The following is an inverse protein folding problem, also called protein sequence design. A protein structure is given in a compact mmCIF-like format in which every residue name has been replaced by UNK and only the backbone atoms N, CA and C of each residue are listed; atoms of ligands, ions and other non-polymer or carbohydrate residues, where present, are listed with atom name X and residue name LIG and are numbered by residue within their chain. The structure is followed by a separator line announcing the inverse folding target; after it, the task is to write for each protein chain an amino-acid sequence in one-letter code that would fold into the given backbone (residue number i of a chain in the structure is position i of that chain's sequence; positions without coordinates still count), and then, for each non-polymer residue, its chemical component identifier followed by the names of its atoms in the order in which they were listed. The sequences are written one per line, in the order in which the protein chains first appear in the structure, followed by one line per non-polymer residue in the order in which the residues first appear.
data_IF_188253020997
#
_entry.id   IF_188253020997
#
_cell.length_a   1.000
_cell.length_b   1.000
_cell.length_c   1.000
_cell.angle_alpha   90.00
_cell.angle_beta   90.00
_cell.angle_gamma   90.00
#
_symmetry.space_group_name_H-M   'P 1'
#
loop_
_entity.id
_entity.type
_entity.pdbx_description
1 polymer ?
#
# COMPACT_ATOMS: atom_id res chain seq x y z
N UNK A 1 11.81 -9.02 -18.57
CA UNK A 1 11.13 -10.58 -19.03
C UNK A 1 9.89 -10.54 -18.24
N UNK A 2 10.51 -10.99 -16.93
CA UNK A 2 9.15 -11.44 -16.13
C UNK A 2 8.35 -10.46 -15.30
N UNK A 3 8.73 -9.09 -15.02
CA UNK A 3 7.56 -8.09 -15.47
C UNK A 3 7.44 -7.10 -16.20
N UNK A 4 7.53 -7.56 -17.14
CA UNK A 4 6.74 -7.69 -18.34
C UNK A 4 5.50 -8.69 -18.89
N UNK A 5 5.70 -9.80 -18.60
CA UNK A 5 4.73 -11.58 -18.38
C UNK A 5 3.59 -11.05 -18.00
N UNK A 6 4.18 -10.25 -16.23
CA UNK A 6 3.23 -10.29 -14.89
C UNK A 6 2.53 -8.86 -15.58
N UNK A 7 2.93 -7.67 -16.40
CA UNK A 7 1.80 -6.94 -16.50
C UNK A 7 0.84 -7.74 -17.38
N UNK A 8 1.27 -8.00 -18.61
CA UNK A 8 0.38 -8.38 -19.60
C UNK A 8 -0.97 -9.34 -19.23
N UNK A 9 -0.25 -10.15 -17.83
CA UNK A 9 -1.30 -11.18 -17.23
C UNK A 9 -2.13 -10.60 -16.53
N UNK A 10 -2.03 -9.36 -15.99
CA UNK A 10 -2.40 -8.52 -14.80
C UNK A 10 -3.77 -7.37 -15.94
N UNK A 11 -2.66 -7.40 -16.72
CA UNK A 11 -3.58 -6.08 -17.86
C UNK A 11 -4.90 -7.29 -18.54
N UNK A 12 -4.57 -8.61 -18.89
CA UNK A 12 -5.74 -9.53 -19.36
C UNK A 12 -7.05 -9.51 -18.56
N UNK A 13 -6.45 -10.34 -17.07
CA UNK A 13 -7.55 -10.26 -15.92
C UNK A 13 -8.23 -9.05 -15.89
N UNK A 14 -7.64 -7.76 -15.86
CA UNK A 14 -8.44 -6.52 -15.67
C UNK A 14 -9.35 -6.42 -16.75
N UNK A 15 -9.09 -6.48 -17.83
CA UNK A 15 -9.83 -6.40 -19.35
C UNK A 15 -10.82 -7.66 -19.03
N UNK A 16 -10.88 -8.76 -18.59
CA UNK A 16 -11.31 -9.69 -18.48
C UNK A 16 -12.72 -9.49 -17.40
N UNK A 17 -12.54 -8.81 -16.42
CA UNK A 17 -12.95 -8.42 -14.89
C UNK A 17 -14.10 -7.35 -15.50
N UNK A 18 -13.98 -6.54 -16.39
CA UNK A 18 -14.44 -5.14 -17.08
C UNK A 18 -15.30 -5.44 -17.92
N UNK A 19 -14.73 -6.66 -18.82
CA UNK A 19 -15.93 -7.13 -20.04
C UNK A 19 -17.31 -7.66 -18.88
N UNK A 20 -17.17 -8.19 -17.79
CA UNK A 20 -18.19 -8.91 -17.04
C UNK A 20 -18.61 -8.53 -15.57
N UNK A 21 -18.61 -6.66 -16.10
CA UNK A 21 -19.00 -6.33 -14.79
C UNK A 21 -19.98 -7.04 -13.79
N UNK A 22 -19.70 -7.08 -12.27
CA UNK A 22 -20.40 -7.58 -11.61
C UNK A 22 -19.83 -6.62 -10.36
N UNK A 23 -20.63 -6.47 -8.56
CA UNK A 23 -19.82 -6.18 -7.98
C UNK A 23 -18.93 -7.10 -7.48
N UNK A 24 -18.61 -8.28 -7.25
CA UNK A 24 -17.90 -9.43 -6.87
C UNK A 24 -16.71 -9.36 -7.73
N UNK A 25 -16.58 -9.07 -8.94
CA UNK A 25 -15.55 -8.50 -9.39
C UNK A 25 -14.36 -7.30 -9.39
N UNK A 26 -15.38 -6.47 -8.52
CA UNK A 26 -14.51 -4.99 -8.36
C UNK A 26 -13.22 -4.89 -7.59
N UNK A 27 -13.35 -5.96 -6.56
CA UNK A 27 -11.96 -6.44 -5.95
C UNK A 27 -10.99 -6.90 -6.85
N UNK A 28 -11.30 -8.08 -7.80
CA UNK A 28 -10.20 -8.93 -8.97
C UNK A 28 -10.16 -7.84 -9.63
N UNK A 29 -10.45 -7.05 -10.38
CA UNK A 29 -10.27 -6.09 -11.76
C UNK A 29 -9.40 -4.79 -10.65
N UNK A 30 -9.52 -4.55 -9.21
CA UNK A 30 -8.74 -3.95 -8.51
C UNK A 30 -7.24 -4.18 -8.26
N UNK A 31 -7.14 -5.54 -7.90
CA UNK A 31 -5.80 -6.08 -7.34
C UNK A 31 -5.00 -6.19 -9.04
N UNK A 32 -6.02 -6.91 -9.83
CA UNK A 32 -5.38 -6.80 -11.33
C UNK A 32 -4.46 -5.30 -11.52
N UNK A 33 -5.70 -4.73 -11.92
CA UNK A 33 -4.82 -3.56 -12.09
C UNK A 33 -3.63 -2.86 -11.14
N UNK A 34 -3.49 -3.47 -9.70
CA UNK A 34 -2.52 -2.65 -9.01
C UNK A 34 -1.10 -3.99 -9.21
N UNK A 35 -1.30 -4.81 -9.98
CA UNK A 35 -0.26 -5.94 -9.74
C UNK A 35 0.31 -5.41 -11.54
N UNK A 36 -0.75 -5.01 -12.03
CA UNK A 36 -0.35 -4.06 -13.57
C UNK A 36 0.47 -3.35 -12.81
N UNK A 37 0.19 -2.11 -12.55
CA UNK A 37 1.11 -0.97 -11.61
C UNK A 37 2.41 -1.26 -11.24
N UNK A 38 2.45 -2.44 -10.14
CA UNK A 38 3.27 -2.46 -9.76
C UNK A 38 4.48 -2.91 -10.49
N UNK A 39 4.09 -4.12 -11.93
CA UNK A 39 4.68 -4.66 -12.89
C UNK A 39 5.18 -3.48 -13.44
N UNK A 40 4.46 -2.11 -13.66
CA UNK A 40 5.34 -1.38 -14.62
C UNK A 40 6.13 -0.42 -13.85
N UNK A 41 5.92 0.09 -12.36
CA UNK A 41 7.04 0.50 -11.56
C UNK A 41 8.43 -0.42 -11.78
N UNK A 42 8.32 -1.44 -11.80
CA UNK A 42 9.63 -1.90 -11.65
C UNK A 42 10.42 -2.12 -13.65
N UNK A 43 9.52 -2.22 -14.52
CA UNK A 43 10.04 -1.91 -15.47
C UNK A 43 10.30 0.07 -15.54
N UNK A 44 10.35 0.85 -14.57
CA UNK A 44 10.56 2.15 -14.83
C UNK A 44 9.58 3.07 -16.22
N UNK A 45 8.35 2.39 -16.10
CA UNK A 45 7.13 2.98 -16.43
C UNK A 45 6.47 3.70 -16.23
N UNK A 46 7.02 4.28 -15.03
CA UNK A 46 6.10 5.05 -13.91
C UNK A 46 4.79 6.16 -14.28
N UNK A 47 4.87 6.87 -15.45
CA UNK A 47 3.56 7.35 -16.11
C UNK A 47 2.33 6.11 -16.50
N UNK A 48 2.89 5.26 -17.24
CA UNK A 48 1.77 4.30 -17.47
C UNK A 48 1.39 3.35 -16.12
N UNK A 49 2.32 3.29 -15.14
CA UNK A 49 2.31 2.85 -13.52
C UNK A 49 1.02 3.43 -12.83
N UNK A 50 1.34 4.83 -13.20
CA UNK A 50 0.09 5.76 -12.28
C UNK A 50 -1.27 5.55 -12.94
N UNK A 51 -1.30 5.65 -13.57
CA UNK A 51 -2.74 4.99 -14.93
C UNK A 51 -3.29 3.74 -14.41
N UNK A 52 -2.67 2.52 -14.08
CA UNK A 52 -2.91 1.29 -13.86
C UNK A 52 -3.68 1.45 -12.18
N UNK A 53 -2.93 2.26 -11.05
CA UNK A 53 -2.88 2.22 -9.95
C UNK A 53 -4.25 3.29 -9.47
N UNK A 54 -4.72 4.50 -10.57
CA UNK A 54 -5.30 4.87 -10.07
C UNK A 54 -6.94 4.35 -10.55
N UNK A 55 -6.26 3.32 -11.33
CA UNK A 55 -7.72 2.32 -11.75
C UNK A 55 -7.79 1.30 -11.01
N UNK A 56 -6.77 1.05 -9.97
CA UNK A 56 -7.40 0.01 -8.92
C UNK A 56 -7.68 0.98 -7.71
N UNK A 57 -6.82 2.03 -7.38
CA UNK A 57 -7.62 2.64 -6.46
C UNK A 57 -9.54 2.96 -6.94
N UNK A 58 -9.66 3.17 -7.61
CA UNK A 58 -11.22 3.41 -8.23
C UNK A 58 -12.09 2.24 -8.22
N UNK A 59 -11.29 1.25 -8.20
CA UNK A 59 -12.08 -0.31 -8.38
C UNK A 59 -12.49 -0.64 -6.99
N UNK A 60 -11.40 -0.70 -6.00
CA UNK A 60 -11.09 -0.66 -4.59
C UNK A 60 -12.33 0.31 -3.40
N UNK A 61 -11.94 1.31 -4.29
CA UNK A 61 -13.13 2.23 -3.55
C UNK A 61 -14.59 2.09 -4.12
N UNK A 62 -14.99 1.69 -5.08
CA UNK A 62 -16.36 1.29 -5.66
C UNK A 62 -16.78 -0.38 -5.17
N UNK A 63 -16.03 -0.98 -4.95
CA UNK A 63 -15.87 -2.00 -4.24
C UNK A 63 -16.70 -2.18 -2.91
N UNK A 64 -15.65 -1.20 -1.83
CA UNK A 64 -16.78 -1.09 -0.85
C UNK A 64 -18.37 -0.56 -0.53
N UNK A 65 -18.71 -0.13 -1.55
CA UNK A 65 -20.40 -0.65 -1.39
C UNK A 65 -20.88 -2.19 -0.87
N UNK A 66 -19.96 -2.82 -1.50
CA UNK A 66 -20.96 -4.12 -1.68
C UNK A 66 -19.54 -4.93 -1.02
N UNK A 67 -19.05 -4.15 0.46
CA UNK A 67 -18.00 -4.84 1.62
C UNK A 67 -18.57 -5.17 2.84
N UNK A 68 -18.15 -6.40 3.47
CA UNK A 68 -18.13 -6.62 4.37
C UNK A 68 -17.23 -5.56 5.52
N UNK A 69 -17.83 -5.03 6.76
CA UNK A 69 -17.76 -3.81 7.61
C UNK A 69 -16.57 -4.26 7.59
N UNK A 70 -15.19 -5.29 8.08
CA UNK A 70 -14.41 -5.66 8.30
C UNK A 70 -13.30 -5.62 7.19
N UNK A 71 -13.44 -4.86 5.49
CA UNK A 71 -13.12 -5.39 4.53
C UNK A 71 -11.71 -4.57 4.31
N UNK A 72 -10.90 -4.07 5.34
CA UNK A 72 -9.65 -2.98 5.71
C UNK A 72 -9.20 -3.18 4.70
N UNK A 73 -8.62 -4.37 3.70
CA UNK A 73 -7.52 -4.13 2.83
C UNK A 73 -7.89 -3.36 1.53
N UNK A 74 -9.12 -2.57 1.41
CA UNK A 74 -9.80 -1.85 0.17
C UNK A 74 -8.97 -0.33 0.87
N UNK A 75 -9.61 0.14 1.39
CA UNK A 75 -9.10 1.21 1.75
C UNK A 75 -7.38 1.69 2.05
N UNK A 76 -6.65 0.62 2.60
CA UNK A 76 -5.01 0.05 2.64
C UNK A 76 -4.65 0.71 1.02
N UNK A 77 -5.31 -0.55 0.08
CA UNK A 77 -5.24 -0.36 -1.08
C UNK A 77 -5.52 0.92 -1.87
N UNK A 78 -6.81 1.56 -1.85
CA UNK A 78 -6.84 2.65 -2.28
C UNK A 78 -5.57 4.00 -2.09
N UNK A 79 -5.17 4.35 -0.92
CA UNK A 79 -4.41 4.97 -0.29
C UNK A 79 -2.90 4.57 -0.45
N UNK A 80 -2.59 3.34 -0.32
CA UNK A 80 -0.86 2.70 -1.39
C UNK A 80 -1.07 2.54 -2.72
N UNK A 81 -2.10 3.16 -3.50
CA UNK A 81 -2.43 2.76 -5.07
C UNK A 81 -2.05 4.47 -4.79
N UNK A 82 -2.90 5.28 -4.54
CA UNK A 82 -2.79 6.89 -4.65
C UNK A 82 -1.26 7.41 -4.66
N UNK A 83 -0.90 6.82 -3.60
CA UNK A 83 0.50 7.35 -3.11
C UNK A 83 1.58 6.77 -3.92
N UNK A 84 1.61 5.65 -4.23
CA UNK A 84 2.54 4.79 -5.57
C UNK A 84 2.24 5.46 -6.93
N UNK A 85 0.99 5.92 -7.39
CA UNK A 85 0.69 7.16 -8.59
C UNK A 85 1.00 8.47 -8.50
N UNK A 86 1.71 8.66 -6.93
CA UNK A 86 2.44 9.93 -7.55
C UNK A 86 1.51 10.98 -7.52
N UNK A 87 -0.25 11.00 -6.96
CA UNK A 87 -1.16 11.70 -6.86
C UNK A 87 -1.19 12.33 -5.42
N UNK A 88 -2.31 12.82 -5.22
CA UNK A 88 -2.91 13.64 -4.42
C UNK A 88 -3.35 12.70 -3.48
N UNK A 89 -3.07 11.77 -2.57
CA UNK A 89 -3.57 11.16 -1.51
C UNK A 89 -4.54 11.56 -0.76
N UNK A 90 -4.51 12.57 -0.18
CA UNK A 90 -5.32 13.29 1.16
C UNK A 90 -6.62 13.10 1.05
N UNK A 91 -7.53 13.40 -0.09
CA UNK A 91 -9.20 12.82 -0.49
C UNK A 91 -8.95 10.87 -0.27
N UNK A 92 -7.83 10.59 -0.58
CA UNK A 92 -7.92 8.65 -0.06
C UNK A 92 -8.01 8.51 1.47
N UNK A 93 -7.21 9.20 2.07
CA UNK A 93 -6.78 9.08 3.54
C UNK A 93 -8.40 9.84 4.23
N UNK A 94 -8.79 10.74 3.78
CA UNK A 94 -10.17 11.10 4.51
C UNK A 94 -10.93 10.25 4.77
N UNK A 95 -11.23 9.53 2.85
CA UNK A 95 -12.12 8.71 3.28
C UNK A 95 -11.78 7.40 3.99
N UNK A 96 -10.48 7.12 4.04
CA UNK A 96 -10.43 6.07 4.80
C UNK A 96 -10.25 5.81 5.79
N UNK A 97 -10.44 7.26 6.80
CA UNK A 97 -10.77 7.65 8.00
C UNK A 97 -12.27 7.65 8.25
N UNK A 98 -13.36 7.90 7.75
CA UNK A 98 -14.02 8.45 7.43
C UNK A 98 -15.09 7.03 7.39
N UNK A 99 -14.48 5.77 6.95
CA UNK A 99 -14.82 4.53 7.27
C UNK A 99 -14.87 4.22 9.00
N UNK A 100 -14.46 4.53 10.00
CA UNK A 100 -14.20 4.37 11.20
C UNK A 100 -12.83 3.51 11.37
N UNK A 101 -11.68 3.53 10.45
CA UNK A 101 -10.31 3.03 10.46
C UNK A 101 -9.70 3.10 11.43
N UNK A 102 -9.65 4.34 12.36
CA UNK A 102 -9.35 4.31 13.71
C UNK A 102 -9.58 4.04 14.73
N UNK A 103 -10.96 3.44 14.85
CA UNK A 103 -11.95 2.63 15.84
C UNK A 103 -11.88 1.31 15.61
N UNK A 104 -10.94 0.92 14.54
CA UNK A 104 -11.58 -0.70 14.33
C UNK A 104 -10.45 -1.10 15.28
N UNK A 105 -11.35 -2.66 15.81
CA UNK A 105 -10.74 -3.08 16.42
C UNK A 105 -9.36 -3.86 16.12
N UNK A 106 -9.64 -4.33 14.52
CA UNK A 106 -8.70 -4.82 14.06
C UNK A 106 -7.39 -3.85 13.42
N UNK A 107 -6.04 -5.07 13.49
CA UNK A 107 -5.00 -4.35 13.85
C UNK A 107 -4.76 -3.94 12.18
N UNK A 108 -5.45 -4.69 10.97
CA UNK A 108 -5.51 -4.34 9.87
C UNK A 108 -6.42 -3.00 9.47
N UNK A 109 -7.39 -2.69 10.39
CA UNK A 109 -8.02 -1.41 10.30
C UNK A 109 -7.11 -0.25 10.95
N UNK A 110 -6.68 -0.02 12.00
CA UNK A 110 -5.84 0.29 12.50
C UNK A 110 -4.21 0.87 11.41
N UNK A 111 -3.98 0.14 10.89
CA UNK A 111 -2.99 0.11 9.89
C UNK A 111 -3.33 1.00 8.73
N UNK A 112 -4.63 1.12 8.13
CA UNK A 112 -5.48 1.44 7.10
C UNK A 112 -5.35 3.21 7.75
N UNK A 113 -5.93 3.48 8.93
CA UNK A 113 -5.94 4.48 9.79
C UNK A 113 -4.56 5.34 10.08
N UNK A 114 -3.28 5.03 10.18
CA UNK A 114 -2.20 4.96 10.67
C UNK A 114 -1.63 5.70 9.15
N UNK A 115 -1.87 4.48 8.11
CA UNK A 115 -1.44 5.35 7.02
C UNK A 115 -2.06 6.53 6.27
N UNK A 116 -3.46 6.60 6.79
CA UNK A 116 -4.04 7.66 6.31
C UNK A 116 -3.69 9.06 7.20
N UNK A 117 -2.98 8.77 8.34
CA UNK A 117 -2.44 9.69 9.56
C UNK A 117 -1.39 10.68 8.70
N UNK A 118 -1.04 9.44 8.21
CA UNK A 118 0.23 9.93 8.02
C UNK A 118 0.32 10.42 6.71
N UNK A 119 -0.68 10.17 5.89
CA UNK A 119 -0.63 11.10 4.59
C UNK A 119 -1.03 12.50 4.84
N UNK A 120 -2.08 12.52 5.77
CA UNK A 120 -2.37 13.65 6.41
C UNK A 120 -1.99 14.53 6.96
N UNK A 121 -0.42 14.05 7.41
CA UNK A 121 0.40 14.97 8.22
C UNK A 121 -0.23 15.05 9.88
N UNK A 122 -1.10 13.84 9.91
CA UNK A 122 -1.47 14.14 11.53
C UNK A 122 -0.39 13.20 12.67
N UNK A 123 0.62 13.53 12.54
CA UNK A 123 2.06 12.66 13.17
C UNK A 123 1.17 11.75 14.53
N UNK A 124 1.01 12.93 15.23
CA UNK A 124 0.96 12.39 16.52
C UNK A 124 -0.18 11.71 16.67
N UNK A 125 -1.12 11.85 16.07
CA UNK A 125 -2.52 10.53 15.73
C UNK A 125 -1.91 9.12 15.20
N UNK A 126 -0.87 9.48 14.59
CA UNK A 126 -0.52 8.27 13.37
C UNK A 126 0.52 7.67 14.85
N UNK A 127 1.41 8.53 15.71
CA UNK A 127 1.91 7.67 16.57
C UNK A 127 1.37 6.85 17.83
N UNK A 128 -0.28 7.73 18.49
CA UNK A 128 -0.36 6.82 19.28
C UNK A 128 -1.33 5.24 18.34
N UNK A 129 -1.83 5.15 17.10
CA UNK A 129 -1.90 4.20 16.24
C UNK A 129 -0.86 2.92 16.40
N UNK A 130 0.33 3.82 15.88
CA UNK A 130 1.33 2.84 15.88
C UNK A 130 1.68 1.90 16.67
N UNK A 131 1.72 3.04 17.56
CA UNK A 131 2.09 2.26 19.03
C UNK A 131 1.31 1.25 19.71
N UNK A 132 -0.62 1.17 19.23
CA UNK A 132 -1.46 0.00 19.48
C UNK A 132 -0.86 -1.37 18.60
N UNK A 133 -0.19 -1.25 17.26
CA UNK A 133 0.33 -2.13 16.43
C UNK A 133 1.90 -2.59 16.97
N UNK A 134 2.85 -2.07 17.18
CA UNK A 134 3.78 -2.54 17.62
C UNK A 134 2.97 -3.22 19.06
N UNK A 135 2.10 -3.31 20.09
CA UNK A 135 1.82 -4.36 21.25
C UNK A 135 1.28 -5.53 20.28
N UNK A 136 1.22 -5.41 18.96
CA UNK A 136 0.15 -6.45 18.63
C UNK A 136 0.81 -7.58 18.15
N UNK A 137 0.74 -9.20 18.36
CA UNK A 137 1.63 -10.53 18.13
C UNK A 137 1.21 -11.21 16.73
N UNK A 138 -0.51 -10.08 16.51
CA UNK A 138 -1.15 -10.88 15.18
C UNK A 138 -0.71 -9.30 14.02
N UNK A 139 0.40 -8.73 14.18
CA UNK A 139 0.61 -7.79 13.06
C UNK A 139 2.18 -7.38 12.54
N UNK A 140 2.36 -7.69 11.62
CA UNK A 140 3.43 -7.55 10.89
C UNK A 140 4.49 -6.63 12.03
N UNK A 141 5.57 -7.28 13.12
CA UNK A 141 6.58 -5.91 13.58
C UNK A 141 7.08 -5.19 13.00
N UNK A 142 7.72 -5.48 11.64
CA UNK A 142 8.82 -4.42 11.22
C UNK A 142 7.75 -3.40 10.47
N UNK A 143 7.11 -3.70 10.28
CA UNK A 143 6.11 -2.98 9.27
C UNK A 143 5.06 -1.45 10.63
N UNK A 144 5.08 -2.25 11.93
CA UNK A 144 4.39 -1.21 12.76
C UNK A 144 5.43 -0.35 13.46
N UNK A 145 6.82 -1.01 13.60
CA UNK A 145 7.98 -0.15 13.74
C UNK A 145 8.21 0.93 12.98
N UNK A 146 8.33 0.64 11.36
CA UNK A 146 8.59 1.58 10.68
C UNK A 146 7.49 2.86 10.15
N UNK A 147 5.78 2.54 11.18
CA UNK A 147 5.34 3.50 11.03
C UNK A 147 5.20 4.16 12.40
N UNK A 148 5.66 3.58 13.60
CA UNK A 148 5.96 4.43 14.75
C UNK A 148 7.18 4.88 14.64
N UNK A 149 8.00 4.96 13.88
CA UNK A 149 9.09 5.67 14.20
C UNK A 149 9.14 6.66 12.85
N UNK A 150 7.96 6.31 11.39
CA UNK A 150 8.10 7.99 10.54
C UNK A 150 7.19 8.91 11.28
N UNK A 151 6.35 8.71 12.39
CA UNK A 151 5.03 9.09 12.98
C UNK A 151 6.06 10.29 13.70
N UNK A 152 7.05 9.72 14.54
CA UNK A 152 8.29 9.88 15.23
C UNK A 152 9.27 10.71 14.68
N UNK A 153 9.46 10.85 12.95
CA UNK A 153 10.74 11.08 12.34
C UNK A 153 11.78 11.03 13.40
N UNK A 154 12.16 9.78 13.44
CA UNK A 154 13.19 8.86 13.57
C UNK A 154 14.01 8.53 12.80
N UNK A 155 15.61 9.43 12.07
CA UNK A 155 15.84 8.57 10.85
C UNK A 155 16.51 7.50 11.13
N UNK A 156 17.48 7.00 12.10
CA UNK A 156 17.90 5.60 12.34
C UNK A 156 16.52 4.62 12.82
N UNK A 157 15.37 4.88 13.40
CA UNK A 157 14.80 3.66 13.60
C UNK A 157 13.95 3.44 12.44
N UNK A 158 13.50 4.47 11.29
CA UNK A 158 12.92 4.76 10.14
C UNK A 158 13.64 3.81 9.33
N UNK A 159 15.16 4.40 9.01
CA UNK A 159 15.78 3.01 8.32
C UNK A 159 15.65 2.09 8.24
N UNK A 160 16.13 1.28 9.87
CA UNK A 160 16.22 0.26 9.87
C UNK A 160 14.95 -1.06 10.67
N UNK A 161 13.41 0.10 10.12
CA UNK A 161 12.56 -0.34 10.40
C UNK A 161 12.31 -0.98 8.79
N UNK A 162 12.06 -0.27 7.80
CA UNK A 162 12.07 -0.02 6.39
C UNK A 162 13.07 -1.43 6.22
N UNK A 163 14.13 -1.02 6.48
CA UNK A 163 14.66 -2.44 6.26
C UNK A 163 14.54 -3.70 6.62
N UNK A 164 14.24 -3.83 7.80
CA UNK A 164 13.32 -5.31 8.24
C UNK A 164 12.26 -5.89 7.36
N UNK A 165 11.69 -4.65 7.02
CA UNK A 165 10.11 -4.97 6.09
C UNK A 165 11.04 -5.58 4.74
N UNK A 166 12.09 -4.74 4.06
CA UNK A 166 12.29 -5.39 3.12
C UNK A 166 13.32 -6.62 2.91
N UNK A 167 13.76 -7.10 3.99
CA UNK A 167 14.07 -7.99 4.23
C UNK A 167 12.96 -9.60 4.18
N UNK A 168 11.82 -9.11 5.18
CA UNK A 168 10.47 -9.94 4.78
C UNK A 168 9.74 -10.14 3.36
N UNK A 169 10.37 -9.18 2.47
CA UNK A 169 9.98 -9.47 1.29
C UNK A 169 10.70 -9.99 0.48
N UNK A 170 11.99 -10.22 -0.05
CA UNK A 170 12.82 -10.85 -0.09
C UNK A 170 12.99 -11.95 0.06
N UNK A 171 12.32 -12.51 1.41
CA UNK A 171 12.38 -13.92 1.70
C UNK A 171 11.15 -14.54 1.66
N UNK A 172 10.25 -13.96 1.19
CA UNK A 172 9.12 -14.52 1.02
C UNK A 172 8.76 -15.10 -0.35
N UNK A 173 7.76 -16.49 -0.40
CA UNK A 173 7.29 -17.23 -1.94
C UNK A 173 5.94 -16.48 -2.20
N UNK A 174 5.63 -15.81 -1.37
CA UNK A 174 3.83 -15.15 -2.18
C UNK A 174 3.80 -13.86 -2.20
N UNK A 175 3.69 -13.09 -3.17
CA UNK A 175 3.13 -11.54 -3.44
C UNK A 175 1.69 -11.77 -3.71
N UNK A 176 1.58 -10.27 -3.81
CA UNK A 176 0.01 -9.74 -3.95
C UNK A 176 -0.14 -9.79 -5.66
N UNK A 177 -0.82 -10.48 -6.31
CA UNK A 177 -1.20 -11.44 -7.80
C UNK A 177 0.15 -11.53 -8.19
N UNK A 178 0.81 -12.20 -7.41
CA UNK A 178 2.16 -13.04 -7.92
C UNK A 178 3.17 -12.31 -8.33
N UNK A 179 3.41 -10.88 -8.38
CA UNK A 179 4.13 -9.63 -8.69
C UNK A 179 5.24 -9.32 -7.61
N UNK A 180 6.55 -9.57 -7.84
CA UNK A 180 7.97 -9.79 -6.62
C UNK A 180 7.83 -8.46 -6.42
N UNK A 181 6.85 -7.08 -5.79
CA UNK A 181 7.34 -6.36 -5.49
C UNK A 181 6.67 -5.73 -3.92
N UNK A 182 7.78 -4.91 -3.70
CA UNK A 182 8.18 -5.10 -2.09
C UNK A 182 7.42 -3.44 -2.02
N UNK A 183 5.48 -3.27 -2.49
CA UNK A 183 5.14 -2.33 -2.35
C UNK A 183 5.03 -1.64 -0.89
N UNK A 184 4.85 -2.14 0.28
CA UNK A 184 4.92 -1.80 1.59
C UNK A 184 6.01 -0.90 1.77
N UNK A 185 7.66 -1.46 1.45
CA UNK A 185 8.80 -0.35 1.13
C UNK A 185 8.58 1.01 0.51
N UNK A 186 7.91 0.63 -0.95
CA UNK A 186 7.87 2.04 -1.54
C UNK A 186 6.76 2.95 -0.74
N UNK A 187 5.65 2.57 0.01
CA UNK A 187 5.05 3.45 0.49
C UNK A 187 5.10 3.81 1.38
N UNK A 188 6.02 3.30 2.42
CA UNK A 188 6.48 3.65 3.48
C UNK A 188 7.53 4.75 3.60
N UNK A 189 8.89 4.61 2.09
CA UNK A 189 9.80 5.63 1.99
C UNK A 189 8.66 6.77 1.55
N UNK A 190 7.95 6.84 0.72
CA UNK A 190 7.36 7.61 0.37
C UNK A 190 6.44 8.86 1.43
N UNK A 191 5.91 7.65 2.51
CA UNK A 191 5.46 8.69 3.74
C UNK A 191 6.43 9.18 4.62
N UNK A 192 7.89 8.27 4.53
CA UNK A 192 9.20 9.23 5.36
C UNK A 192 9.80 10.16 4.97
N UNK A 193 9.48 10.57 3.53
CA UNK A 193 9.88 11.69 2.64
C UNK A 193 8.80 12.56 2.81
N UNK A 194 7.67 12.65 3.07
CA UNK A 194 7.11 13.39 3.26
C UNK A 194 6.80 13.92 4.91
N UNK A 195 7.78 13.50 5.38
CA UNK A 195 8.19 13.79 7.04
C UNK A 195 9.17 14.15 7.27
N UNK A 196 9.99 14.49 6.07
CA UNK A 196 11.30 15.22 5.58
C UNK A 196 12.27 14.15 5.81
N UNK A 197 12.10 12.60 6.28
CA UNK A 197 13.18 12.12 6.57
C UNK A 197 13.40 11.30 5.03
N UNK A 198 15.03 10.76 4.79
CA UNK A 198 15.63 10.34 3.52
C UNK A 198 16.24 8.94 3.71
N UNK A 199 15.07 7.69 3.93
CA UNK A 199 16.09 6.48 4.53
C UNK A 199 16.67 6.29 2.95
N UNK A 200 17.66 5.76 3.67
CA UNK A 200 18.83 5.10 2.52
C UNK A 200 18.41 3.77 1.81
N UNK A 201 17.95 3.43 0.34
CA UNK A 201 17.72 2.71 0.25
C UNK A 201 19.12 1.50 -0.80
N UNK A 202 18.83 0.91 -0.60
CA UNK A 202 19.57 -0.89 -1.80
C UNK A 202 19.24 -0.78 -2.05
N UNK A 203 19.77 -1.32 -3.98
CA UNK A 203 19.18 -1.95 -4.73
C UNK A 203 18.35 -3.69 -4.15
N UNK A 204 17.63 -3.66 -4.52
CA UNK A 204 16.87 -5.13 -4.83
C UNK A 204 16.00 -5.61 -5.74
N UNK A 205 15.92 -6.95 -5.76
CA UNK A 205 14.91 -7.46 -6.70
C UNK A 205 14.06 -7.50 -6.68
N UNK A 206 13.39 -7.00 -5.37
CA UNK A 206 11.86 -6.54 -5.35
C UNK A 206 11.54 -5.11 -5.46
N UNK A 207 12.69 -4.02 -5.54
CA UNK A 207 12.47 -2.80 -5.84
C UNK A 207 12.68 -2.24 -6.88
N UNK A 208 11.88 -1.15 -7.85
CA UNK A 208 12.21 -0.30 -8.94
C UNK A 208 13.94 0.13 -8.94
N UNK A 209 14.51 -0.16 -10.17
CA UNK A 209 15.84 0.55 -10.06
C UNK A 209 15.87 1.86 -10.37
#
# INVERSE_FOLDING_TARGET
MAFEEDFERERARYEDGMARPAPEQLVRTGNAAYGAGLALLMLGRTREAADWLERAALRWRESWEHATPTSWGRPIGVVKATLLAGGDAGPAAEWALALGSAEAESPIGRYAATLALLVLDRAEEAAGLAATLVAREDFPPAVADALAAIAAADPAATEGAIERVLESFETRDEYLEDVAVADTVLVLRLLALRRGLSPAGRPSPVLPG
#
